data_IF_145866166972
#
_entry.id   IF_145866166972
#
_cell.length_a   1.000
_cell.length_b   1.000
_cell.length_c   1.000
_cell.angle_alpha   90.00
_cell.angle_beta   90.00
_cell.angle_gamma   90.00
#
_symmetry.space_group_name_H-M   'P 1'
#
loop_
_entity.id
_entity.type
_entity.pdbx_description
1 polymer ?
#
# COMPACT_ATOMS: atom_id res chain seq x y z
N UNK A 1 -27.18 76.75 1.50
CA UNK A 1 -28.44 77.07 1.50
C UNK A 1 -28.95 76.31 2.56
N UNK A 2 -28.22 75.38 3.12
CA UNK A 2 -28.33 74.83 5.02
C UNK A 2 -28.15 75.28 5.60
N UNK A 3 -26.45 75.85 5.61
CA UNK A 3 -26.66 76.77 6.67
C UNK A 3 -26.83 78.05 6.76
N UNK A 4 -27.71 78.78 5.61
CA UNK A 4 -28.24 80.07 6.15
C UNK A 4 -30.01 79.56 6.67
N UNK A 5 -30.41 78.25 6.20
CA UNK A 5 -31.58 77.99 7.39
C UNK A 5 -31.24 77.39 8.52
N UNK A 6 -30.49 77.36 9.03
CA UNK A 6 -29.34 76.61 10.38
C UNK A 6 -29.41 77.95 10.89
N UNK A 7 -28.70 79.18 10.75
CA UNK A 7 -28.55 80.12 11.25
C UNK A 7 -30.01 81.24 11.58
N UNK A 8 -30.97 81.25 10.38
CA UNK A 8 -32.33 81.51 11.02
C UNK A 8 -33.11 81.25 11.52
N UNK A 9 -33.06 79.82 11.84
CA UNK A 9 -33.72 79.04 12.77
C UNK A 9 -32.84 79.06 14.00
N UNK A 10 -31.62 79.61 14.15
CA UNK A 10 -31.14 80.04 15.69
C UNK A 10 -31.33 81.39 15.73
N UNK A 11 -31.26 82.21 15.73
CA UNK A 11 -31.75 83.62 15.67
C UNK A 11 -33.11 83.78 16.43
N UNK A 12 -34.30 83.17 15.47
CA UNK A 12 -35.71 82.77 16.18
C UNK A 12 -35.71 81.86 17.26
N UNK A 13 -34.80 81.14 17.72
CA UNK A 13 -34.24 80.35 18.88
C UNK A 13 -34.26 81.52 19.81
N UNK A 14 -33.07 82.05 19.75
CA UNK A 14 -32.10 83.11 20.64
C UNK A 14 -33.42 84.38 20.77
N UNK A 15 -33.77 84.56 20.05
CA UNK A 15 -35.38 85.69 20.35
C UNK A 15 -36.32 85.36 21.20
N UNK A 16 -36.92 83.70 20.49
CA UNK A 16 -37.89 83.68 21.84
C UNK A 16 -37.54 83.49 22.94
N UNK A 17 -35.97 83.00 23.01
CA UNK A 17 -35.51 82.96 24.44
C UNK A 17 -35.53 84.20 25.56
N UNK A 18 -35.02 84.92 24.68
CA UNK A 18 -35.02 87.27 25.44
C UNK A 18 -36.23 86.71 25.87
N UNK A 19 -37.32 86.61 25.86
CA UNK A 19 -38.76 87.05 26.23
C UNK A 19 -39.18 86.39 27.44
N UNK A 20 -38.34 85.31 27.49
CA UNK A 20 -39.14 84.44 28.85
C UNK A 20 -37.94 84.83 30.14
N UNK A 21 -38.10 85.88 30.49
CA UNK A 21 -37.55 86.45 31.88
C UNK A 21 -38.97 86.11 32.55
N UNK A 22 -38.45 85.19 33.80
CA UNK A 22 -39.28 84.39 34.90
C UNK A 22 -40.30 83.00 34.04
N UNK A 23 -39.45 81.96 34.22
CA UNK A 23 -40.17 80.53 34.18
C UNK A 23 -39.26 79.32 34.46
N UNK A 24 -39.42 79.20 35.78
CA UNK A 24 -39.41 77.96 36.12
C UNK A 24 -38.88 76.98 35.60
N UNK A 25 -38.01 77.03 34.47
CA UNK A 25 -36.94 76.03 33.78
C UNK A 25 -35.69 76.16 33.95
N UNK A 26 -35.47 74.90 35.33
CA UNK A 26 -33.95 74.46 35.84
C UNK A 26 -33.22 74.48 34.14
N UNK A 27 -32.57 75.19 33.77
CA UNK A 27 -31.71 74.77 32.73
C UNK A 27 -30.65 73.99 32.91
N UNK A 28 -30.40 73.42 34.33
CA UNK A 28 -29.02 72.69 34.23
C UNK A 28 -29.98 71.03 34.75
N UNK A 29 -31.13 70.85 35.25
CA UNK A 29 -32.05 69.55 35.20
C UNK A 29 -32.54 69.26 33.62
N UNK A 30 -32.84 70.52 33.01
CA UNK A 30 -33.21 69.67 31.34
C UNK A 30 -32.10 69.13 30.90
N UNK A 31 -30.40 69.70 30.86
CA UNK A 31 -29.02 69.50 30.35
C UNK A 31 -29.15 68.02 31.16
N UNK A 32 -29.35 68.01 32.02
CA UNK A 32 -29.13 66.53 32.69
C UNK A 32 -29.83 65.52 31.85
N UNK A 33 -31.35 65.75 32.11
CA UNK A 33 -32.35 64.86 31.67
C UNK A 33 -31.86 64.42 29.90
N UNK A 34 -31.33 65.69 29.15
CA UNK A 34 -30.92 65.25 27.92
C UNK A 34 -29.59 64.28 27.89
N UNK A 35 -29.03 64.73 28.53
CA UNK A 35 -27.47 63.62 28.80
C UNK A 35 -27.59 62.85 29.21
N UNK A 36 -28.49 62.02 30.02
CA UNK A 36 -29.00 60.88 30.54
C UNK A 36 -29.88 60.45 29.88
N UNK A 37 -30.48 60.90 28.56
CA UNK A 37 -31.10 60.53 27.30
C UNK A 37 -30.36 60.09 26.30
N UNK A 38 -29.43 60.88 26.22
CA UNK A 38 -28.15 60.57 24.85
C UNK A 38 -27.61 59.40 25.69
N UNK A 39 -27.32 59.04 26.83
CA UNK A 39 -26.35 58.12 26.94
C UNK A 39 -26.91 56.75 27.02
N UNK A 40 -28.34 56.80 27.49
CA UNK A 40 -29.29 55.30 27.59
C UNK A 40 -29.26 55.16 25.96
N UNK A 41 -29.81 55.95 25.02
CA UNK A 41 -29.73 55.68 23.59
C UNK A 41 -28.18 54.84 22.92
N UNK A 42 -26.68 55.81 23.42
CA UNK A 42 -25.69 54.92 23.58
C UNK A 42 -26.02 53.51 23.89
N UNK A 43 -26.42 53.12 25.09
CA UNK A 43 -25.80 52.40 25.81
C UNK A 43 -26.83 51.44 25.18
N UNK A 44 -27.77 51.20 24.79
CA UNK A 44 -28.82 50.32 24.22
C UNK A 44 -28.45 50.36 22.32
N UNK A 45 -28.20 51.34 22.17
CA UNK A 45 -27.45 50.96 20.38
C UNK A 45 -26.09 50.24 20.93
N UNK A 46 -25.08 50.13 21.80
CA UNK A 46 -24.28 49.24 21.63
C UNK A 46 -24.40 47.88 22.37
N UNK A 47 -25.40 47.69 23.90
CA UNK A 47 -26.42 46.90 23.83
C UNK A 47 -27.23 46.02 22.76
N UNK A 48 -27.33 46.35 21.56
CA UNK A 48 -27.83 45.34 20.18
C UNK A 48 -27.10 45.42 19.48
N UNK A 49 -25.78 45.96 18.92
CA UNK A 49 -24.78 45.53 18.49
C UNK A 49 -23.96 44.51 19.25
N UNK A 50 -24.20 44.60 20.78
CA UNK A 50 -23.60 43.09 21.41
C UNK A 50 -24.21 42.14 21.38
N UNK A 51 -25.63 42.09 21.08
CA UNK A 51 -26.68 41.22 21.29
C UNK A 51 -26.55 40.11 19.55
N UNK A 52 -26.29 41.36 18.29
CA UNK A 52 -26.20 40.92 17.05
C UNK A 52 -25.00 39.85 17.02
N UNK A 53 -23.89 40.75 17.44
CA UNK A 53 -22.58 39.83 17.54
C UNK A 53 -22.38 38.31 17.73
N UNK A 54 -22.88 38.63 18.96
CA UNK A 54 -23.17 36.56 19.75
C UNK A 54 -23.90 36.24 19.30
N UNK A 55 -24.76 36.82 18.55
CA UNK A 55 -26.01 35.26 17.41
C UNK A 55 -24.90 35.33 16.03
N UNK A 56 -24.19 36.01 15.63
CA UNK A 56 -23.73 35.90 14.64
C UNK A 56 -21.89 34.94 14.89
N UNK A 57 -22.07 35.11 15.89
CA UNK A 57 -20.60 34.25 16.46
C UNK A 57 -20.90 32.80 16.76
N UNK A 58 -22.62 32.88 17.02
CA UNK A 58 -23.01 31.30 17.84
C UNK A 58 -23.35 30.57 16.48
N UNK A 59 -23.87 31.15 15.47
CA UNK A 59 -23.79 30.49 13.78
C UNK A 59 -22.05 30.17 13.27
N UNK A 60 -21.52 30.82 13.18
CA UNK A 60 -20.13 31.17 13.08
C UNK A 60 -19.24 29.79 13.75
N UNK A 61 -19.73 29.35 14.77
CA UNK A 61 -19.30 28.71 15.86
C UNK A 61 -19.66 26.87 15.16
N UNK A 62 -21.42 27.02 15.08
CA UNK A 62 -21.90 26.00 14.93
C UNK A 62 -21.65 25.34 13.28
N UNK A 63 -21.53 26.16 12.65
CA UNK A 63 -20.56 25.75 10.73
C UNK A 63 -19.89 25.67 10.95
N UNK A 64 -18.73 26.27 11.84
CA UNK A 64 -17.33 25.86 11.86
C UNK A 64 -17.11 24.38 12.77
N UNK A 65 -18.08 23.57 13.80
CA UNK A 65 -18.21 22.51 14.26
C UNK A 65 -19.10 21.33 12.98
N UNK A 66 -19.47 21.86 12.38
CA UNK A 66 -20.30 20.98 11.42
C UNK A 66 -19.25 20.63 10.47
N UNK A 67 -18.25 21.47 10.18
CA UNK A 67 -17.32 21.82 8.84
C UNK A 67 -16.15 20.95 9.44
N UNK A 68 -15.47 20.72 10.89
CA UNK A 68 -14.82 20.27 11.77
C UNK A 68 -15.25 18.66 11.73
N UNK A 69 -16.41 18.12 11.95
CA UNK A 69 -17.15 16.42 11.97
C UNK A 69 -16.91 16.35 10.30
N UNK A 70 -17.59 17.15 9.85
CA UNK A 70 -17.54 16.60 8.30
C UNK A 70 -16.42 16.56 7.90
N UNK A 71 -14.91 17.57 8.04
CA UNK A 71 -14.08 17.03 7.60
C UNK A 71 -13.14 15.88 8.08
N UNK A 72 -13.29 15.53 9.36
CA UNK A 72 -12.69 14.58 10.52
C UNK A 72 -13.59 13.25 10.24
N UNK A 73 -14.90 13.49 10.10
CA UNK A 73 -15.79 11.96 9.31
C UNK A 73 -14.96 11.71 7.53
N UNK A 74 -15.00 12.39 6.81
CA UNK A 74 -14.07 12.33 5.65
C UNK A 74 -12.86 11.30 5.56
N UNK A 75 -12.02 12.06 6.68
CA UNK A 75 -10.55 12.02 7.11
C UNK A 75 -10.66 10.44 7.57
N UNK A 76 -11.06 10.13 8.65
CA UNK A 76 -11.55 8.73 9.19
C UNK A 76 -12.05 7.73 8.35
N UNK A 77 -12.92 7.92 7.66
CA UNK A 77 -13.72 7.23 6.05
C UNK A 77 -12.55 6.64 5.17
N UNK A 78 -11.66 8.05 4.53
CA UNK A 78 -10.78 7.27 4.07
C UNK A 78 -9.61 6.45 4.69
N UNK A 79 -9.02 6.76 5.89
CA UNK A 79 -8.24 6.52 6.90
C UNK A 79 -8.46 4.39 6.93
N UNK A 80 -10.07 3.71 7.19
CA UNK A 80 -10.45 2.79 7.42
C UNK A 80 -10.90 2.24 5.69
N UNK A 81 -11.12 2.59 5.03
CA UNK A 81 -11.26 1.91 4.03
C UNK A 81 -9.68 1.62 3.34
N UNK A 82 -8.64 2.66 3.71
CA UNK A 82 -7.24 1.73 3.17
C UNK A 82 -7.28 0.75 4.29
N UNK A 83 -7.19 0.53 5.13
CA UNK A 83 -6.93 -0.71 5.89
C UNK A 83 -7.24 -1.71 5.84
N UNK A 84 -8.87 -1.48 5.19
CA UNK A 84 -9.78 -2.76 5.15
C UNK A 84 -9.28 -3.24 3.68
N UNK A 85 -9.01 -2.43 2.52
CA UNK A 85 -8.11 -3.12 1.81
C UNK A 85 -6.98 -3.61 1.70
N UNK A 86 -6.33 -3.13 2.40
CA UNK A 86 -5.11 -3.51 3.02
C UNK A 86 -5.21 -5.11 3.65
N UNK A 87 -5.61 -4.89 4.70
CA UNK A 87 -6.21 -6.10 4.87
C UNK A 87 -6.83 -7.59 4.08
N UNK A 88 -7.58 -7.19 3.67
CA UNK A 88 -8.57 -8.69 2.61
C UNK A 88 -7.58 -8.47 1.50
N UNK A 89 -6.83 -9.85 1.18
CA UNK A 89 -5.89 -10.63 0.42
C UNK A 89 -6.84 -10.95 -0.91
N UNK A 90 -6.21 -10.85 -1.97
CA UNK A 90 -6.65 -12.00 -2.73
C UNK A 90 -5.63 -12.70 -3.06
N UNK A 91 -5.93 -13.92 -2.99
CA UNK A 91 -5.26 -15.10 -2.71
C UNK A 91 -5.65 -15.71 -3.78
N UNK A 92 -4.83 -16.24 -5.12
CA UNK A 92 -4.34 -17.67 -5.81
C UNK A 92 -3.68 -18.46 -5.64
N UNK A 93 -4.16 -19.76 -5.64
CA UNK A 93 -3.34 -20.66 -5.75
C UNK A 93 -3.26 -21.32 -6.90
N UNK A 94 -2.53 -22.54 -7.17
CA UNK A 94 -1.70 -23.22 -8.13
C UNK A 94 -2.27 -24.84 -8.07
N UNK A 95 -2.71 -25.54 -8.08
CA UNK A 95 -3.23 -26.92 -7.90
C UNK A 95 -1.99 -28.05 -8.42
N UNK A 96 -1.37 -28.51 -7.33
CA UNK A 96 -0.84 -30.16 -7.68
C UNK A 96 -0.95 -30.31 -9.30
N UNK A 97 0.71 -30.01 -9.95
CA UNK A 97 0.28 -30.69 -11.33
C UNK A 97 0.24 -29.88 -12.49
N UNK A 98 -0.56 -28.67 -11.91
CA UNK A 98 -0.93 -27.60 -13.05
C UNK A 98 0.01 -26.10 -13.00
N UNK A 99 -0.25 -25.17 -13.69
CA UNK A 99 0.35 -23.90 -13.39
C UNK A 99 -0.43 -22.76 -14.05
N UNK A 100 -0.41 -22.05 -13.43
CA UNK A 100 -1.38 -20.58 -13.55
C UNK A 100 -0.54 -19.33 -13.64
N UNK A 101 -1.33 -18.95 -14.70
CA UNK A 101 -0.64 -17.66 -15.54
C UNK A 101 -1.71 -16.35 -14.94
N UNK A 102 -1.06 -15.10 -14.14
CA UNK A 102 -1.89 -14.07 -13.79
C UNK A 102 -1.45 -13.41 -14.15
N UNK A 103 -2.54 -12.00 -14.75
CA UNK A 103 -1.63 -10.80 -14.89
C UNK A 103 -2.18 -9.76 -13.76
N UNK A 104 -1.38 -9.22 -13.16
CA UNK A 104 -1.57 -8.29 -11.57
C UNK A 104 -2.23 -6.68 -11.94
N UNK A 105 -2.87 -5.85 -11.62
CA UNK A 105 -3.36 -4.73 -12.15
C UNK A 105 -2.46 -3.66 -12.48
N UNK A 106 -1.14 -3.73 -12.00
CA UNK A 106 -0.05 -2.85 -12.49
C UNK A 106 0.47 -3.83 -14.08
N UNK A 107 -0.04 -4.70 -14.18
CA UNK A 107 0.63 -5.03 -15.66
C UNK A 107 1.59 -6.17 -15.25
N UNK A 108 2.29 -6.66 -14.38
CA UNK A 108 2.87 -7.53 -13.91
C UNK A 108 2.12 -8.80 -14.50
N UNK A 109 3.05 -9.70 -15.04
CA UNK A 109 2.70 -11.19 -15.38
C UNK A 109 3.13 -11.73 -14.03
N UNK A 110 2.49 -12.96 -13.70
CA UNK A 110 2.91 -14.11 -13.26
C UNK A 110 2.91 -14.98 -13.78
N UNK A 111 3.67 -16.18 -13.67
CA UNK A 111 3.31 -17.24 -14.04
C UNK A 111 3.86 -18.12 -12.35
N UNK A 112 3.00 -19.34 -12.00
CA UNK A 112 2.80 -19.67 -10.63
C UNK A 112 3.10 -21.44 -10.94
N UNK A 113 4.04 -22.21 -10.42
CA UNK A 113 4.46 -23.78 -10.59
C UNK A 113 3.59 -24.32 -9.68
N UNK A 114 3.41 -25.58 -9.85
CA UNK A 114 2.71 -26.35 -9.41
C UNK A 114 2.71 -26.37 -7.79
N UNK A 115 1.44 -26.06 -6.76
CA UNK A 115 1.66 -26.45 -5.47
C UNK A 115 2.10 -25.15 -5.14
N UNK A 116 1.58 -23.71 -6.06
CA UNK A 116 2.23 -22.73 -5.48
C UNK A 116 1.25 -21.33 -5.26
N UNK A 117 1.11 -20.58 -4.41
CA UNK A 117 0.51 -19.65 -4.18
C UNK A 117 0.96 -18.19 -4.14
N UNK A 118 0.40 -17.40 -4.36
CA UNK A 118 0.21 -15.64 -4.39
C UNK A 118 -0.90 -14.99 -3.63
N UNK A 119 -0.17 -14.05 -2.51
CA UNK A 119 -0.91 -13.27 -2.07
C UNK A 119 -0.71 -11.62 -2.39
N UNK A 120 -1.89 -11.02 -2.65
CA UNK A 120 -1.76 -9.75 -2.67
C UNK A 120 -3.53 -8.73 -2.46
N UNK A 121 -2.73 -7.52 -1.57
CA UNK A 121 -3.61 -6.85 -1.15
C UNK A 121 -5.02 -6.16 -2.46
N UNK A 122 -5.88 -6.05 -2.20
CA UNK A 122 -7.12 -5.32 -3.32
C UNK A 122 -6.52 -3.62 -3.76
N UNK A 123 -6.42 -3.30 -2.84
CA UNK A 123 -5.65 -2.10 -3.22
C UNK A 123 -4.02 -1.99 -4.00
N UNK A 124 -3.52 -3.19 -4.25
CA UNK A 124 -2.28 -3.46 -5.21
C UNK A 124 -2.52 -2.60 -6.52
N UNK A 125 -1.46 -1.57 -6.42
CA UNK A 125 -0.46 -0.67 -7.30
C UNK A 125 -1.36 0.41 -7.03
N UNK A 126 -1.99 1.11 -5.98
CA UNK A 126 -2.53 2.21 -5.65
C UNK A 126 -2.00 2.49 -4.70
N UNK A 127 -1.49 2.18 -3.12
CA UNK A 127 -0.47 2.27 -2.10
C UNK A 127 0.67 1.62 -2.14
N UNK A 128 0.69 0.53 -2.51
CA UNK A 128 1.69 -0.06 -2.93
C UNK A 128 2.21 -1.46 -4.09
N UNK A 129 3.34 -2.43 -4.06
CA UNK A 129 3.41 -3.53 -4.92
C UNK A 129 3.63 -4.69 -4.50
N UNK A 130 3.00 -4.83 -3.32
CA UNK A 130 3.53 -6.30 -2.14
C UNK A 130 2.86 -7.29 -2.85
N UNK A 131 3.66 -8.48 -2.88
CA UNK A 131 3.13 -9.68 -2.86
C UNK A 131 3.51 -10.62 -2.05
N UNK A 132 2.58 -11.58 -1.64
CA UNK A 132 2.84 -13.19 -0.84
C UNK A 132 3.54 -14.00 -1.89
N UNK A 133 4.77 -15.10 -1.49
CA UNK A 133 4.54 -15.95 -2.58
C UNK A 133 4.91 -17.23 -1.34
N UNK A 134 4.29 -18.20 -1.61
CA UNK A 134 4.88 -19.60 -1.22
C UNK A 134 5.20 -20.32 -2.54
N UNK A 135 6.12 -21.11 -2.27
CA UNK A 135 6.06 -22.07 -3.70
C UNK A 135 7.19 -21.49 -4.85
N UNK A 136 6.73 -21.72 -6.38
CA UNK A 136 7.59 -21.26 -7.35
C UNK A 136 6.66 -20.29 -8.35
N UNK A 137 7.46 -18.90 -8.42
CA UNK A 137 6.74 -18.33 -9.23
C UNK A 137 7.99 -17.59 -10.70
N UNK A 138 7.48 -17.34 -11.11
CA UNK A 138 8.57 -16.34 -12.73
C UNK A 138 7.40 -15.18 -12.27
N UNK A 139 8.03 -14.10 -12.80
CA UNK A 139 7.59 -12.80 -13.06
C UNK A 139 8.30 -12.16 -13.65
N UNK A 140 7.45 -11.29 -14.30
CA UNK A 140 7.68 -10.40 -15.49
C UNK A 140 7.18 -8.98 -15.09
N UNK A 141 8.07 -8.17 -14.08
CA UNK A 141 7.49 -7.31 -13.73
C UNK A 141 7.19 -6.00 -14.50
N UNK A 142 6.55 -5.35 -14.53
CA UNK A 142 6.13 -4.12 -14.85
C UNK A 142 7.04 -2.88 -14.30
N UNK A 143 7.65 -2.08 -15.37
CA UNK A 143 8.69 -1.30 -14.70
C UNK A 143 7.97 0.32 -14.77
N UNK A 144 8.22 0.39 -12.67
CA UNK A 144 7.73 1.34 -12.42
C UNK A 144 8.78 1.59 -11.27
N UNK A 145 9.58 3.12 -11.33
CA UNK A 145 11.05 3.55 -10.49
C UNK A 145 9.90 4.35 -9.43
N UNK A 146 8.74 4.75 -9.51
CA UNK A 146 8.38 5.50 -7.89
C UNK A 146 7.87 4.78 -7.30
N UNK A 147 7.20 3.06 -7.75
CA UNK A 147 6.91 2.33 -7.12
C UNK A 147 7.69 0.88 -6.60
N UNK A 148 8.38 0.32 -6.11
CA UNK A 148 8.99 -0.90 -6.35
C UNK A 148 7.88 -2.01 -5.50
N UNK A 149 8.31 -2.96 -6.65
CA UNK A 149 7.52 -4.00 -6.37
C UNK A 149 8.49 -4.79 -5.37
N UNK A 150 7.67 -5.19 -4.65
CA UNK A 150 8.25 -6.46 -3.57
C UNK A 150 7.53 -7.56 -3.92
N UNK A 151 8.33 -8.74 -3.62
CA UNK A 151 7.98 -10.47 -3.32
C UNK A 151 8.55 -10.56 -2.07
N UNK A 152 7.75 -11.31 -1.03
CA UNK A 152 8.12 -11.21 0.07
C UNK A 152 7.84 -12.81 0.21
N UNK A 153 8.58 -13.46 0.82
CA UNK A 153 8.08 -14.93 1.51
C UNK A 153 8.71 -14.76 2.64
N UNK A 154 8.88 -16.01 3.55
CA UNK A 154 9.21 -16.26 5.07
C UNK A 154 10.18 -15.92 5.14
N UNK A 155 11.74 -16.48 4.51
CA UNK A 155 13.04 -16.72 4.11
C UNK A 155 13.38 -15.24 3.62
N UNK A 156 12.79 -14.75 2.39
CA UNK A 156 13.66 -13.58 1.92
C UNK A 156 12.73 -12.62 1.39
N UNK A 157 12.76 -11.51 1.47
CA UNK A 157 12.49 -9.83 -0.07
C UNK A 157 12.97 -10.02 -1.20
N UNK A 158 12.21 -9.79 -2.16
CA UNK A 158 13.03 -9.23 -3.14
C UNK A 158 12.61 -8.01 -3.49
N UNK A 159 12.92 -7.23 -3.84
CA UNK A 159 12.76 -5.77 -4.46
C UNK A 159 13.37 -5.65 -5.99
N UNK A 160 12.27 -5.05 -6.56
CA UNK A 160 12.82 -4.41 -8.19
C UNK A 160 11.82 -3.63 -8.50
N UNK A 161 12.29 -3.34 -9.71
CA UNK A 161 11.75 -1.76 -10.66
C UNK A 161 10.89 -2.12 -11.63
N UNK A 162 11.67 -3.21 -12.36
CA UNK A 162 10.73 -3.66 -13.70
C UNK A 162 12.23 -5.24 -14.49
N UNK A 163 11.66 -6.10 -13.88
CA UNK A 163 12.53 -7.26 -14.10
C UNK A 163 11.97 -8.74 -14.19
N UNK A 164 12.94 -9.62 -14.75
CA UNK A 164 11.94 -10.66 -14.94
C UNK A 164 12.80 -11.64 -14.11
N UNK A 165 12.83 -12.27 -13.47
CA UNK A 165 13.07 -13.56 -12.42
C UNK A 165 12.28 -15.09 -12.19
N UNK A 166 12.90 -15.68 -11.36
CA UNK A 166 12.32 -17.19 -11.00
C UNK A 166 12.56 -16.74 -9.83
N UNK A 167 11.62 -17.24 -8.94
CA UNK A 167 11.50 -17.17 -7.03
C UNK A 167 11.10 -18.33 -6.54
N UNK A 168 11.63 -19.39 -6.05
CA UNK A 168 11.31 -20.27 -5.68
C UNK A 168 11.53 -20.74 -4.08
N UNK A 169 10.25 -20.92 -3.51
CA UNK A 169 10.47 -21.51 -1.92
C UNK A 169 9.28 -21.64 -1.79
N UNK A 170 9.53 -22.95 -1.70
CA UNK A 170 8.37 -24.30 -1.13
C UNK A 170 8.66 -24.39 0.30
N UNK A 171 8.03 -24.83 1.43
CA UNK A 171 7.79 -25.22 2.51
C UNK A 171 8.86 -26.13 2.88
N UNK A 172 8.51 -27.18 2.07
CA UNK A 172 9.35 -28.67 2.23
C UNK A 172 10.69 -28.63 1.57
N UNK A 173 11.01 -27.52 0.99
CA UNK A 173 12.55 -27.51 0.26
C UNK A 173 13.71 -26.67 1.30
N UNK A 174 14.59 -27.51 1.28
CA UNK A 174 16.15 -26.78 2.07
C UNK A 174 16.49 -25.70 1.67
N UNK A 175 15.98 -25.59 0.78
CA UNK A 175 16.84 -23.97 -0.36
C UNK A 175 15.79 -23.34 -0.69
N UNK A 176 16.09 -21.74 -0.36
CA UNK A 176 15.23 -20.82 -1.55
C UNK A 176 16.01 -20.09 -2.81
N UNK A 177 15.41 -20.15 -3.89
CA UNK A 177 16.24 -19.91 -5.33
C UNK A 177 15.49 -18.87 -5.80
N UNK A 178 16.56 -17.83 -5.71
CA UNK A 178 16.41 -16.48 -6.72
C UNK A 178 16.97 -16.38 -7.78
N UNK A 179 16.54 -16.24 -8.70
CA UNK A 179 17.29 -16.48 -10.14
C UNK A 179 17.33 -15.08 -11.00
N UNK A 180 17.76 -14.66 -11.48
CA UNK A 180 17.78 -13.31 -12.08
C UNK A 180 17.55 -13.40 -13.97
N UNK A 181 17.02 -12.84 -14.58
CA UNK A 181 17.36 -13.28 -16.19
C UNK A 181 17.54 -11.73 -16.32
N UNK A 182 16.49 -11.03 -16.43
CA UNK A 182 16.57 -9.34 -16.98
C UNK A 182 16.59 -8.36 -15.84
N UNK A 183 17.50 -7.28 -15.81
CA UNK A 183 17.13 -6.45 -14.79
C UNK A 183 18.13 -5.96 -13.87
N UNK A 184 17.50 -6.03 -12.74
CA UNK A 184 18.01 -6.05 -10.97
C UNK A 184 17.11 -6.20 -9.50
N UNK A 185 17.80 -6.92 -9.09
CA UNK A 185 17.03 -7.44 -7.92
C UNK A 185 17.57 -7.16 -6.68
N UNK A 186 16.94 -6.73 -5.86
CA UNK A 186 17.53 -6.23 -4.40
C UNK A 186 17.37 -7.09 -3.46
N UNK A 187 18.23 -7.91 -2.51
CA UNK A 187 17.63 -9.54 -1.65
C UNK A 187 18.44 -8.78 -0.41
N UNK A 188 16.62 -8.96 0.74
CA UNK A 188 16.95 -9.06 2.19
C UNK A 188 16.51 -10.28 2.58
N UNK A 189 17.40 -11.12 3.61
CA UNK A 189 17.58 -12.30 4.49
C UNK A 189 16.39 -11.64 5.39
N UNK A 190 15.39 -12.05 5.41
CA UNK A 190 14.45 -12.01 6.75
C UNK A 190 15.12 -13.16 8.17
N UNK A 191 15.67 -14.06 7.50
CA UNK A 191 15.99 -14.81 9.07
C UNK A 191 17.29 -14.24 9.62
N UNK A 192 18.12 -13.13 9.15
CA UNK A 192 19.53 -13.07 9.55
C UNK A 192 19.38 -11.20 9.23
N UNK A 193 19.52 -10.68 9.82
CA UNK A 193 20.08 -9.14 9.85
C UNK A 193 21.46 -9.08 8.98
N UNK A 194 21.42 -9.36 7.61
CA UNK A 194 22.72 -9.03 6.42
C UNK A 194 22.69 -7.93 5.69
N UNK A 195 23.64 -7.27 5.21
CA UNK A 195 23.22 -6.18 4.15
C UNK A 195 22.54 -6.94 2.82
N UNK A 196 21.71 -5.89 2.25
CA UNK A 196 21.42 -5.98 1.48
C UNK A 196 22.18 -6.62 -0.38
N UNK A 197 21.73 -7.69 -0.71
CA UNK A 197 22.15 -8.35 -1.87
C UNK A 197 21.81 -8.19 -3.16
N UNK A 198 22.57 -7.02 -3.89
CA UNK A 198 22.33 -6.72 -5.08
C UNK A 198 22.80 -8.34 -6.25
N UNK A 199 21.53 -8.68 -7.28
CA UNK A 199 21.67 -9.05 -7.87
C UNK A 199 21.75 -8.65 -9.82
N UNK A 200 22.71 -9.47 -10.79
CA UNK A 200 23.04 -9.31 -11.66
C UNK A 200 22.68 -10.19 -12.73
N UNK A 201 21.75 -9.27 -13.93
CA UNK A 201 21.34 -10.70 -15.14
C UNK A 201 22.44 -11.88 -14.78
N UNK A 202 22.01 -13.50 -15.29
CA UNK A 202 21.84 -14.82 -14.99
C UNK A 202 23.00 -14.67 -13.62
N UNK A 203 22.90 -14.07 -12.65
CA UNK A 203 23.18 -14.33 -11.22
C UNK A 203 22.23 -15.21 -10.17
N UNK A 204 22.56 -16.10 -9.31
CA UNK A 204 20.80 -16.55 -8.45
C UNK A 204 21.91 -16.80 -7.61
N UNK A 205 20.76 -16.60 -6.13
CA UNK A 205 21.04 -16.72 -4.87
C UNK A 205 20.27 -17.93 -4.62
N UNK A 206 21.06 -18.80 -3.53
CA UNK A 206 20.37 -19.87 -2.79
C UNK A 206 20.67 -19.72 -1.72
N UNK A 207 19.40 -19.55 -0.67
CA UNK A 207 19.24 -19.23 0.98
C UNK A 207 19.47 -21.22 1.21
N UNK A 208 20.30 -21.02 2.11
CA UNK A 208 20.19 -22.39 3.22
C UNK A 208 18.81 -22.15 4.20
N UNK A 209 17.93 -22.93 4.19
CA UNK A 209 17.03 -22.30 5.57
C UNK A 209 17.56 -22.81 6.84
N UNK A 210 18.07 -23.89 6.84
CA UNK A 210 18.87 -24.85 7.78
C UNK A 210 20.13 -23.81 8.60
N UNK A 211 20.72 -23.18 7.82
CA UNK A 211 21.66 -22.30 8.35
C UNK A 211 22.00 -21.06 8.09
N UNK A 212 20.36 -20.73 7.26
CA UNK A 212 20.68 -19.22 6.94
C UNK A 212 21.29 -18.45 6.29
N UNK A 213 21.57 -18.35 5.53
CA UNK A 213 23.15 -18.08 4.89
C UNK A 213 22.78 -17.90 3.24
N UNK A 214 23.32 -17.17 2.53
CA UNK A 214 23.13 -16.71 1.29
C UNK A 214 24.42 -16.96 0.63
N UNK A 215 24.01 -17.37 -0.23
CA UNK A 215 24.93 -17.68 -1.82
C UNK A 215 24.63 -17.56 -3.26
N UNK A 216 26.18 -16.64 -3.72
CA UNK A 216 25.68 -15.97 -4.89
C UNK A 216 26.76 -16.69 -5.72
N UNK A 217 25.72 -17.24 -6.67
CA UNK A 217 26.44 -17.90 -8.27
C UNK A 217 26.04 -17.09 -9.60
N UNK A 218 26.81 -17.25 -9.96
CA UNK A 218 26.69 -17.15 -11.67
C UNK A 218 26.51 -18.13 -11.95
N UNK A 219 25.94 -18.10 -13.20
CA UNK A 219 25.13 -19.54 -14.54
C UNK A 219 25.91 -19.00 -15.45
N UNK A 220 26.68 -19.68 -15.69
CA UNK A 220 27.00 -19.72 -17.23
C UNK A 220 26.20 -19.53 -18.45
N UNK A 221 25.47 -20.89 -18.15
CA UNK A 221 24.65 -21.65 -19.19
C UNK A 221 23.16 -20.80 -19.15
N UNK A 222 23.20 -19.57 -18.63
CA UNK A 222 21.81 -18.73 -18.36
C UNK A 222 20.71 -19.21 -17.19
N UNK A 223 20.00 -18.58 -16.95
CA UNK A 223 19.07 -19.13 -15.83
C UNK A 223 18.20 -20.02 -16.47
N UNK A 224 17.77 -21.46 -15.96
CA UNK A 224 16.59 -22.20 -16.09
C UNK A 224 15.56 -22.03 -15.98
N UNK A 225 14.53 -21.79 -16.75
CA UNK A 225 13.14 -21.08 -16.69
C UNK A 225 12.17 -22.54 -17.45
N UNK A 226 12.66 -23.45 -17.80
CA UNK A 226 12.00 -24.22 -19.14
C UNK A 226 10.78 -25.27 -17.99
N UNK A 227 10.93 -25.12 -16.72
CA UNK A 227 9.76 -25.30 -15.90
C UNK A 227 8.30 -24.94 -16.78
N UNK A 228 8.26 -23.26 -17.51
CA UNK A 228 7.37 -22.43 -17.99
C UNK A 228 7.13 -23.61 -18.88
N UNK A 229 7.53 -23.55 -19.55
CA UNK A 229 7.30 -24.54 -20.62
C UNK A 229 6.88 -26.11 -20.72
N UNK A 230 6.74 -26.35 -19.60
CA UNK A 230 6.72 -27.80 -19.06
C UNK A 230 7.68 -28.86 -19.52
N UNK A 231 8.92 -28.29 -19.37
CA UNK A 231 10.02 -28.96 -19.52
C UNK A 231 10.58 -29.38 -17.64
N UNK A 232 11.00 -30.40 -17.33
CA UNK A 232 11.59 -30.57 -15.88
C UNK A 232 13.24 -30.81 -16.57
N UNK A 233 14.00 -30.14 -16.03
CA UNK A 233 15.37 -30.43 -16.16
C UNK A 233 16.06 -30.44 -15.39
N UNK A 234 17.05 -31.71 -14.98
CA UNK A 234 17.73 -32.23 -13.80
C UNK A 234 19.27 -32.14 -13.89
N UNK A 235 19.76 -31.43 -12.92
CA UNK A 235 21.63 -31.08 -13.49
C UNK A 235 21.63 -31.76 -12.21
N UNK A 236 22.55 -32.80 -11.60
CA UNK A 236 22.97 -33.01 -10.29
C UNK A 236 22.20 -32.83 -9.51
N UNK A 237 20.96 -33.27 -9.62
CA UNK A 237 19.98 -33.06 -8.76
C UNK A 237 20.05 -34.21 -7.86
N UNK A 238 19.96 -34.11 -5.91
CA UNK A 238 19.52 -35.50 -5.59
C UNK A 238 18.56 -36.21 -6.09
N UNK A 239 18.11 -37.50 -5.64
CA UNK A 239 17.23 -38.01 -5.96
C UNK A 239 15.59 -38.02 -5.30
N UNK A 240 16.02 -37.37 -4.02
CA UNK A 240 14.89 -36.78 -3.18
C UNK A 240 14.17 -35.58 -3.75
N UNK A 241 15.31 -34.99 -4.33
CA UNK A 241 14.94 -33.53 -4.55
C UNK A 241 14.02 -34.03 -5.40
N UNK A 242 14.79 -34.73 -7.19
CA UNK A 242 13.62 -34.88 -8.04
C UNK A 242 12.65 -35.65 -7.38
N UNK A 243 12.31 -36.49 -7.05
CA UNK A 243 11.06 -36.88 -6.22
C UNK A 243 10.28 -35.90 -5.97
N UNK A 244 10.65 -35.04 -4.87
CA UNK A 244 9.39 -33.67 -4.89
C UNK A 244 9.39 -33.12 -5.76
N UNK A 245 10.38 -32.57 -6.52
CA UNK A 245 9.71 -32.10 -7.91
C UNK A 245 8.88 -33.04 -8.71
N UNK A 246 8.89 -33.98 -9.00
CA UNK A 246 7.93 -34.90 -9.77
C UNK A 246 6.61 -34.96 -9.13
N UNK A 247 6.75 -35.46 -7.40
CA UNK A 247 5.16 -35.30 -6.71
C UNK A 247 4.50 -34.26 -7.00
N UNK A 248 5.05 -33.12 -6.54
CA UNK A 248 4.55 -31.65 -7.46
C UNK A 248 3.72 -31.56 -8.88
N UNK A 249 4.64 -31.92 -9.94
CA UNK A 249 4.16 -31.99 -11.07
C UNK A 249 3.44 -32.63 -11.50
N UNK A 250 3.23 -34.35 -11.22
CA UNK A 250 2.26 -35.31 -11.42
C UNK A 250 1.08 -35.49 -10.50
N UNK A 251 1.37 -35.33 -9.07
CA UNK A 251 0.56 -35.25 -8.29
C UNK A 251 0.69 -36.69 -7.48
N UNK A 252 1.70 -37.14 -7.49
CA UNK A 252 2.16 -38.51 -7.37
C UNK A 252 2.60 -38.59 -5.82
N UNK A 253 3.07 -39.36 -4.90
CA UNK A 253 3.61 -39.49 -3.85
C UNK A 253 4.78 -41.03 -4.26
N UNK A 254 5.94 -40.43 -4.06
CA UNK A 254 7.46 -41.19 -4.51
C UNK A 254 7.71 -41.64 -3.12
N UNK A 255 7.94 -43.43 -3.13
CA UNK A 255 8.59 -43.97 -1.85
C UNK A 255 9.91 -44.33 -2.43
N UNK A 256 10.77 -44.09 -1.91
CA UNK A 256 12.14 -45.32 -1.87
C UNK A 256 12.42 -46.30 -0.86
N UNK A 257 12.10 -46.98 -1.82
CA UNK A 257 12.49 -48.38 -1.30
C UNK A 257 13.59 -48.90 -0.47
N UNK A 258 14.64 -48.34 -0.69
CA UNK A 258 16.37 -48.33 -0.08
C UNK A 258 16.51 -46.56 -0.06
N UNK A 259 17.15 -46.57 1.39
CA UNK A 259 18.11 -45.31 1.56
C UNK A 259 19.24 -45.20 0.34
N UNK A 260 19.51 -46.09 -0.05
CA UNK A 260 21.05 -46.10 -0.61
C UNK A 260 20.58 -44.89 -2.14
N UNK A 261 19.33 -44.98 -2.55
CA UNK A 261 18.84 -44.80 -3.43
C UNK A 261 19.10 -42.85 -3.32
N UNK A 262 18.86 -42.24 -2.20
CA UNK A 262 18.73 -41.41 -1.86
C UNK A 262 19.92 -40.46 -2.02
N UNK A 263 21.24 -40.77 -2.18
CA UNK A 263 22.59 -40.86 -2.62
C UNK A 263 23.05 -40.72 -3.84
N UNK A 264 22.06 -40.98 -4.37
CA UNK A 264 22.66 -40.72 -5.95
C UNK A 264 22.01 -39.62 -6.66
N UNK A 265 22.74 -39.33 -7.53
CA UNK A 265 22.13 -37.81 -8.30
C UNK A 265 21.96 -37.94 -9.71
N UNK A 266 20.92 -37.40 -10.17
CA UNK A 266 20.23 -37.51 -11.78
C UNK A 266 20.87 -36.48 -12.28
N UNK A 267 20.75 -36.65 -13.92
CA UNK A 267 20.93 -35.77 -14.47
C UNK A 267 19.41 -36.40 -15.69
N UNK A 268 19.33 -35.14 -16.28
CA UNK A 268 17.84 -35.63 -17.04
C UNK A 268 17.34 -34.38 -18.29
N UNK A 269 16.29 -33.90 -18.92
CA UNK A 269 15.68 -33.21 -19.42
C UNK A 269 14.28 -34.32 -19.68
N UNK A 270 12.89 -33.91 -19.01
CA UNK A 270 12.10 -34.80 -19.17
C UNK A 270 10.90 -33.61 -19.90
N UNK A 271 9.89 -33.66 -20.77
CA UNK A 271 8.93 -33.35 -21.05
C UNK A 271 7.72 -33.66 -20.36
N UNK A 272 7.08 -32.69 -19.49
CA UNK A 272 5.64 -33.15 -18.50
C UNK A 272 4.79 -33.54 -19.52
N UNK A 273 4.43 -32.39 -20.18
CA UNK A 273 3.44 -32.86 -21.34
C UNK A 273 3.30 -34.13 -22.13
N UNK A 274 4.14 -34.51 -22.54
CA UNK A 274 4.23 -35.79 -23.35
C UNK A 274 4.82 -36.91 -22.74
N UNK A 275 5.31 -36.67 -21.40
CA UNK A 275 5.97 -37.99 -20.75
C UNK A 275 5.20 -38.20 -19.37
N UNK A 276 4.52 -39.58 -18.92
CA UNK A 276 4.39 -39.83 -17.57
C UNK A 276 5.13 -40.07 -16.61
N UNK A 277 4.92 -39.51 -15.18
CA UNK A 277 6.03 -40.40 -14.56
C UNK A 277 6.29 -41.51 -14.63
N UNK A 278 5.73 -42.30 -15.09
CA UNK A 278 6.45 -43.84 -14.89
C UNK A 278 7.10 -43.96 -16.15
N UNK A 279 7.08 -42.71 -17.64
CA UNK A 279 8.39 -43.09 -18.14
C UNK A 279 9.61 -42.77 -17.73
N UNK A 280 9.36 -41.31 -16.72
CA UNK A 280 10.49 -40.74 -16.35
C UNK A 280 10.47 -42.00 -15.30
N UNK A 281 10.10 -42.34 -14.34
CA UNK A 281 10.90 -43.31 -13.37
C UNK A 281 11.38 -44.89 -13.87
N UNK A 282 11.06 -45.00 -14.90
CA UNK A 282 11.72 -46.10 -16.12
C UNK A 282 12.80 -45.57 -16.67
N UNK A 283 12.98 -44.32 -17.38
CA UNK A 283 14.38 -44.01 -17.44
C UNK A 283 15.66 -43.40 -16.23
N UNK A 284 14.94 -43.29 -14.97
CA UNK A 284 15.70 -43.16 -13.86
C UNK A 284 16.13 -44.66 -13.42
N UNK A 285 15.28 -45.42 -14.13
CA UNK A 285 16.09 -47.07 -13.66
C UNK A 285 17.10 -47.61 -14.56
N UNK A 286 16.98 -47.24 -15.41
CA UNK A 286 17.97 -47.58 -16.47
C UNK A 286 18.92 -46.33 -16.47
N UNK A 287 19.59 -45.92 -16.02
CA UNK A 287 20.36 -44.86 -15.25
C UNK A 287 21.51 -45.48 -14.22
#
# INVERSE_FOLDING_TARGET
ENEKYFMQRQEIWFSAISDMKNSIYNKDEAFQLFRKRVDTYQKNKMMRKRLRWKIVYKYVAFISIIGFISYFSYWRGKSNLKNVLTETGIEVETPIGSQTRLRLPDGTIVILNAGSRIIYPQNFGVYNRDVELQGEGYFEVARNIEMPFYVKTKELQVRVLGTKFNFRDYPEDKEVVVSLLEGRIVLNNQLQREEELLLLPNEQVILDKRVKTMKKEWKRDGINIEWITGRLFFDEIPLPEVAQILERNYGVRIKFANDALKKIRFYGNFNKNGQSVRDILEALSAT
#
